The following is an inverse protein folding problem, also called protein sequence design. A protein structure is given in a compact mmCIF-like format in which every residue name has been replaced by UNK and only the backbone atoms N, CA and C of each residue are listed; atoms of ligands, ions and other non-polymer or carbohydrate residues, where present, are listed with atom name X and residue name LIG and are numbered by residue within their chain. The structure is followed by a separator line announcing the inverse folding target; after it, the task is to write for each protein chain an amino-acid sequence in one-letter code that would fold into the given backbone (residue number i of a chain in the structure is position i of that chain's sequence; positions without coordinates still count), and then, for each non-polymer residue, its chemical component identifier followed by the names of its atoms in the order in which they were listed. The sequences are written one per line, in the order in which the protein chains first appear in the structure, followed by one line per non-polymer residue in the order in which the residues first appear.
data_IF_345578478808
#
_entry.id   IF_345578478808
#
_cell.length_a   1.000
_cell.length_b   1.000
_cell.length_c   1.000
_cell.angle_alpha   90.00
_cell.angle_beta   90.00
_cell.angle_gamma   90.00
#
_symmetry.space_group_name_H-M   'P 1'
#
loop_
_entity.id
_entity.type
_entity.pdbx_description
1 polymer ?
#
# COMPACT_ATOMS: atom_id res chain seq x y z
N UNK A 1 0.30 -2.87 15.20
CA UNK A 1 -0.93 -2.25 15.32
C UNK A 1 -1.55 -1.92 14.00
N UNK A 2 -2.29 -2.31 13.23
CA UNK A 2 -3.17 -2.16 12.20
C UNK A 2 -3.61 -1.18 11.53
N UNK A 3 -3.63 -0.46 10.24
CA UNK A 3 -4.42 0.89 10.15
C UNK A 3 -6.27 0.78 9.63
N UNK A 4 -6.66 1.64 10.14
CA UNK A 4 -8.41 1.01 10.29
C UNK A 4 -8.35 1.31 8.30
N UNK A 5 -7.62 1.70 7.50
CA UNK A 5 -7.95 1.41 5.98
C UNK A 5 -7.17 2.50 5.46
N UNK A 6 -6.66 2.23 4.26
CA UNK A 6 -5.84 2.67 3.43
C UNK A 6 -5.81 4.42 2.62
N UNK A 7 -5.21 5.27 3.60
CA UNK A 7 -5.39 6.74 3.11
C UNK A 7 -4.31 6.95 2.12
N UNK A 8 -4.02 8.43 1.86
CA UNK A 8 -3.53 9.08 0.55
C UNK A 8 -1.85 9.36 1.35
N UNK A 9 -1.51 9.15 2.49
CA UNK A 9 -0.19 8.77 2.75
C UNK A 9 0.50 7.79 2.84
N UNK A 10 -0.67 6.44 2.98
CA UNK A 10 0.08 5.60 2.79
C UNK A 10 0.55 5.37 0.86
N UNK A 11 0.06 5.81 0.10
CA UNK A 11 0.27 5.73 -1.21
C UNK A 11 1.45 6.62 -1.20
N UNK A 12 1.17 7.67 -0.92
CA UNK A 12 2.69 8.88 -1.12
C UNK A 12 4.14 8.12 -0.39
N UNK A 13 3.62 7.31 0.67
CA UNK A 13 4.97 6.80 1.52
C UNK A 13 5.24 5.22 0.51
N UNK A 14 4.61 4.87 0.04
CA UNK A 14 4.42 3.94 -1.16
C UNK A 14 5.76 4.02 -2.72
N UNK A 15 5.30 5.40 -2.87
CA UNK A 15 5.71 6.01 -3.88
C UNK A 15 6.94 5.98 -3.76
N UNK A 16 7.37 7.02 -2.61
CA UNK A 16 8.71 7.08 -1.70
C UNK A 16 9.35 6.04 -1.82
N UNK A 17 9.15 4.73 -1.54
CA UNK A 17 9.79 3.86 -1.46
C UNK A 17 10.38 3.04 -2.42
N UNK A 18 8.82 3.06 -3.60
CA UNK A 18 9.21 2.55 -4.57
C UNK A 18 10.36 3.75 -5.83
N UNK A 19 10.60 5.05 -5.85
CA UNK A 19 11.29 5.58 -5.94
C UNK A 19 13.15 5.40 -5.37
N UNK A 20 12.81 4.81 -4.23
CA UNK A 20 14.23 5.36 -3.43
C UNK A 20 14.91 3.14 -3.77
N UNK A 21 13.91 2.71 -4.01
CA UNK A 21 14.35 1.36 -4.10
C UNK A 21 14.40 0.75 -5.59
N UNK A 22 14.09 1.71 -6.43
CA UNK A 22 14.35 1.64 -8.32
C UNK A 22 13.26 0.80 -8.52
N UNK A 23 12.16 0.98 -7.88
CA UNK A 23 11.06 -0.52 -8.30
C UNK A 23 10.26 0.37 -9.38
N UNK A 24 9.18 -0.30 -9.66
CA UNK A 24 7.74 0.35 -10.63
C UNK A 24 6.79 0.02 -9.81
N UNK A 25 6.72 -1.02 -9.11
CA UNK A 25 5.48 -1.46 -8.65
C UNK A 25 5.10 -2.13 -7.03
N UNK A 26 4.08 -1.79 -6.42
CA UNK A 26 4.08 -2.63 -4.93
C UNK A 26 2.77 -2.54 -4.90
N UNK A 27 2.80 -3.34 -3.49
CA UNK A 27 1.64 -4.07 -2.84
C UNK A 27 1.55 -2.75 -2.06
N UNK A 28 0.31 -2.73 -1.27
CA UNK A 28 -0.27 -2.34 0.19
C UNK A 28 -1.30 -3.42 0.27
N UNK A 29 -1.12 -3.52 2.13
CA UNK A 29 -1.63 -4.87 2.36
C UNK A 29 -2.41 -4.66 3.80
N UNK A 30 -3.58 -4.26 3.72
CA UNK A 30 -4.35 -3.76 5.07
C UNK A 30 -5.00 -5.37 5.80
N UNK A 31 -4.56 -5.87 6.48
CA UNK A 31 -4.89 -7.08 7.37
C UNK A 31 -6.00 -6.77 7.83
N UNK A 32 -6.59 -5.71 8.05
CA UNK A 32 -7.85 -5.02 9.03
C UNK A 32 -9.23 -4.78 8.28
N UNK A 33 -9.12 -6.12 7.65
CA UNK A 33 -10.49 -6.57 6.29
C UNK A 33 -10.55 -8.03 6.52
N UNK A 34 -12.21 -7.98 6.86
CA UNK A 34 -12.67 -9.36 6.88
C UNK A 34 -12.34 -10.19 5.61
N UNK A 35 -12.15 -9.60 4.48
CA UNK A 35 -11.79 -10.31 3.34
C UNK A 35 -10.13 -10.29 2.58
N UNK A 36 -9.11 -10.41 2.93
CA UNK A 36 -7.81 -10.07 2.04
C UNK A 36 -7.56 -9.63 1.01
N UNK A 37 -8.50 -10.09 -0.14
CA UNK A 37 -9.02 -9.51 -1.36
C UNK A 37 -9.55 -8.05 -1.45
N UNK A 38 -10.04 -7.66 -0.34
CA UNK A 38 -10.54 -6.35 0.11
C UNK A 38 -8.92 -5.81 0.33
N UNK A 39 -8.61 -6.19 0.94
CA UNK A 39 -7.36 -5.72 1.67
C UNK A 39 -5.91 -5.43 0.93
N UNK A 40 -5.87 -5.72 -0.17
CA UNK A 40 -5.10 -5.82 -1.58
C UNK A 40 -5.00 -4.39 -1.96
N UNK A 41 -4.07 -3.52 -2.48
CA UNK A 41 -3.74 -2.47 -2.75
C UNK A 41 -2.80 -2.36 -4.08
N UNK A 42 -2.48 -2.25 -5.38
CA UNK A 42 -1.58 -2.19 -5.91
C UNK A 42 -1.25 -0.92 -6.21
N UNK A 43 0.47 -0.54 -6.10
CA UNK A 43 0.51 0.95 -6.69
C UNK A 43 1.82 0.84 -7.75
N UNK A 44 2.05 1.77 -8.58
CA UNK A 44 2.40 2.11 -9.44
C UNK A 44 3.58 3.00 -9.28
N UNK A 45 4.88 3.38 -9.80
CA UNK A 45 5.25 4.80 -10.26
C UNK A 45 4.75 5.04 -11.33
#
# INVERSE_FOLDING_TARGET
KTVDGFSDVHVAQMLTYLRLAKKRVGLLINFNTKSLKNGIKRVSL
#
